data_IF_510524187404
#
_entry.id   IF_510524187404
#
_cell.length_a   1.000
_cell.length_b   1.000
_cell.length_c   1.000
_cell.angle_alpha   90.00
_cell.angle_beta   90.00
_cell.angle_gamma   90.00
#
_symmetry.space_group_name_H-M   'P 1'
#
loop_
_entity.id
_entity.type
_entity.pdbx_description
1 polymer ?
#
# COMPACT_ATOMS: atom_id res chain seq x y z
N UNK A 1 33.58 -5.02 4.80
CA UNK A 1 32.56 -5.57 4.01
C UNK A 1 31.04 -4.94 4.34
N UNK A 2 30.49 -4.41 5.51
CA UNK A 2 29.25 -4.01 5.37
C UNK A 2 28.38 -2.88 5.10
N UNK A 3 29.16 -2.20 3.75
CA UNK A 3 29.22 -0.94 2.95
C UNK A 3 28.89 -1.40 2.12
N UNK A 4 29.22 -1.79 1.12
CA UNK A 4 28.36 -2.66 0.21
C UNK A 4 27.50 -2.70 -0.08
N UNK A 5 27.29 -4.14 1.30
CA UNK A 5 25.82 -4.90 1.27
C UNK A 5 24.57 -3.51 1.48
N UNK A 6 25.21 -2.84 2.29
CA UNK A 6 23.96 -1.91 2.09
C UNK A 6 23.80 -0.71 1.35
N UNK A 7 24.49 -0.51 -0.05
CA UNK A 7 24.42 0.22 -1.20
C UNK A 7 23.88 -0.79 -1.95
N UNK A 8 23.92 -2.48 -1.76
CA UNK A 8 23.52 -2.62 -2.99
C UNK A 8 21.66 -2.98 -2.37
N UNK A 9 21.54 -3.15 -0.95
CA UNK A 9 20.10 -3.36 -0.81
C UNK A 9 19.10 -2.08 -1.11
N UNK A 10 19.96 -0.83 -1.26
CA UNK A 10 18.69 0.64 -1.08
C UNK A 10 19.00 0.58 -2.77
N UNK A 11 19.75 0.08 -3.75
CA UNK A 11 19.78 0.37 -4.89
C UNK A 11 18.88 -0.56 -5.54
N UNK A 12 18.74 -1.33 -4.68
CA UNK A 12 17.18 -2.69 -5.64
C UNK A 12 16.31 -2.46 -5.52
N UNK A 13 16.02 -1.82 -3.90
CA UNK A 13 14.35 -1.24 -3.68
C UNK A 13 14.35 -0.12 -4.84
N UNK A 14 15.36 1.03 -5.03
CA UNK A 14 14.68 1.77 -5.92
C UNK A 14 14.52 1.06 -7.20
N UNK A 15 15.24 0.52 -7.79
CA UNK A 15 15.24 -0.32 -9.16
C UNK A 15 13.86 -0.51 -9.26
N UNK A 16 13.28 -1.46 -8.12
CA UNK A 16 12.06 -2.30 -7.88
C UNK A 16 11.24 -1.32 -8.31
N UNK A 17 11.00 -0.48 -7.26
CA UNK A 17 9.96 0.54 -7.15
C UNK A 17 10.09 1.49 -8.76
N UNK A 18 10.93 2.00 -9.26
CA UNK A 18 11.36 2.38 -10.40
C UNK A 18 11.03 1.86 -11.82
N UNK A 19 10.97 0.24 -11.71
CA UNK A 19 10.90 -0.48 -12.35
C UNK A 19 9.35 -0.63 -12.87
N UNK A 20 8.71 -0.36 -12.05
CA UNK A 20 7.05 0.06 -11.92
C UNK A 20 6.77 1.03 -12.53
N UNK A 21 7.51 2.21 -12.40
CA UNK A 21 6.89 3.38 -13.26
C UNK A 21 7.36 3.57 -14.75
N UNK A 22 8.21 2.91 -14.88
CA UNK A 22 9.09 2.69 -16.64
C UNK A 22 8.42 1.99 -17.47
N UNK A 23 7.74 0.76 -16.97
CA UNK A 23 7.01 -0.35 -17.67
C UNK A 23 5.41 0.17 -18.38
N UNK A 24 4.98 1.64 -17.91
CA UNK A 24 3.65 1.83 -18.43
C UNK A 24 3.95 3.09 -19.74
N UNK A 25 4.84 3.52 -20.47
CA UNK A 25 4.56 4.49 -21.59
C UNK A 25 4.88 3.79 -22.94
N UNK A 26 4.40 2.23 -22.57
CA UNK A 26 3.97 1.61 -24.25
C UNK A 26 2.98 1.70 -23.77
N UNK A 27 2.10 2.66 -24.27
CA UNK A 27 0.68 2.84 -24.66
C UNK A 27 0.50 2.27 -26.33
N UNK A 28 0.21 1.47 -26.53
CA UNK A 28 -0.03 0.74 -27.79
C UNK A 28 -1.73 0.49 -26.98
N UNK A 29 -2.75 1.26 -28.06
CA UNK A 29 -4.20 1.41 -28.17
C UNK A 29 -4.77 -0.09 -28.43
N UNK A 30 -4.87 -0.32 -27.42
CA UNK A 30 -5.99 -1.77 -27.41
C UNK A 30 -7.29 -1.21 -26.79
N UNK A 31 -8.11 -1.06 -28.13
CA UNK A 31 -9.79 -0.74 -27.64
C UNK A 31 -10.32 -2.31 -26.07
N UNK A 32 -10.39 -1.82 -25.18
CA UNK A 32 -10.84 -2.82 -24.19
C UNK A 32 -11.81 -3.72 -24.60
N UNK A 33 -12.70 -3.32 -25.23
CA UNK A 33 -13.94 -4.13 -25.71
C UNK A 33 -13.96 -5.37 -26.30
N UNK A 34 -12.54 -5.49 -26.86
CA UNK A 34 -13.04 -6.89 -27.48
C UNK A 34 -11.14 -7.82 -27.19
N UNK A 35 -11.26 -8.14 -26.33
CA UNK A 35 -9.95 -8.85 -25.36
C UNK A 35 -10.74 -10.50 -25.87
N UNK A 36 -10.43 -11.38 -26.81
CA UNK A 36 -10.22 -12.51 -26.97
C UNK A 36 -9.57 -13.07 -25.03
N UNK A 37 -10.20 -14.40 -25.22
CA UNK A 37 -10.12 -15.16 -24.21
C UNK A 37 -8.68 -15.79 -24.14
N UNK A 38 -8.28 -15.51 -25.10
CA UNK A 38 -6.83 -15.99 -25.83
C UNK A 38 -5.69 -14.80 -25.11
N UNK A 39 -5.96 -13.89 -25.20
CA UNK A 39 -5.39 -12.32 -24.79
C UNK A 39 -5.45 -12.57 -23.26
N UNK A 40 -6.70 -12.72 -23.01
CA UNK A 40 -6.94 -12.54 -21.23
C UNK A 40 -5.88 -13.34 -20.77
N UNK A 41 -5.85 -14.86 -21.28
CA UNK A 41 -5.17 -15.62 -20.71
C UNK A 41 -3.66 -15.77 -20.65
N UNK A 42 -3.21 -15.14 -21.86
CA UNK A 42 -2.11 -14.74 -21.73
C UNK A 42 -1.41 -13.43 -20.76
N UNK A 43 -2.07 -12.49 -20.90
CA UNK A 43 -1.56 -11.55 -20.33
C UNK A 43 -2.43 -11.33 -18.18
N UNK A 44 -3.33 -12.17 -18.29
CA UNK A 44 -3.15 -12.96 -16.94
C UNK A 44 -2.16 -13.96 -16.38
N UNK A 45 -1.75 -14.25 -17.24
CA UNK A 45 -0.35 -15.59 -17.11
C UNK A 45 0.93 -14.56 -16.90
N UNK A 46 1.01 -13.04 -17.76
CA UNK A 46 2.02 -12.79 -17.41
C UNK A 46 2.14 -11.70 -15.95
N UNK A 47 0.97 -11.08 -15.85
CA UNK A 47 0.74 -10.66 -14.05
C UNK A 47 0.65 -11.68 -13.48
N UNK A 48 0.10 -12.67 -13.64
CA UNK A 48 0.25 -13.47 -12.14
C UNK A 48 2.06 -14.03 -12.08
N UNK A 49 2.34 -14.11 -13.28
CA UNK A 49 4.56 -14.26 -13.73
C UNK A 49 5.37 -13.76 -12.56
N UNK A 50 4.78 -11.97 -13.42
CA UNK A 50 5.20 -10.73 -12.86
C UNK A 50 4.76 -10.58 -11.45
N UNK A 51 4.00 -10.73 -11.15
CA UNK A 51 3.16 -10.41 -9.76
C UNK A 51 3.53 -11.33 -8.50
N UNK A 52 4.72 -12.14 -8.85
CA UNK A 52 5.07 -13.46 -7.70
C UNK A 52 6.34 -12.85 -7.97
N UNK A 53 7.05 -12.52 -8.74
CA UNK A 53 8.55 -12.17 -9.04
C UNK A 53 8.35 -10.85 -8.16
N UNK A 54 7.38 -9.95 -8.06
CA UNK A 54 7.02 -8.48 -7.43
C UNK A 54 7.33 -8.88 -6.56
N UNK A 55 6.31 -9.44 -6.02
CA UNK A 55 5.27 -10.28 -4.18
C UNK A 55 7.10 -10.70 -3.98
N UNK A 56 7.79 -11.57 -4.11
CA UNK A 56 8.76 -12.64 -3.50
C UNK A 56 10.01 -11.10 -2.93
N UNK A 57 10.22 -10.58 -4.37
CA UNK A 57 11.02 -9.63 -4.08
C UNK A 57 10.95 -8.41 -3.58
N UNK A 58 9.94 -7.58 -2.99
CA UNK A 58 9.18 -7.08 -1.81
C UNK A 58 9.73 -7.67 -0.95
N UNK A 59 8.76 -8.84 -0.48
CA UNK A 59 8.70 -9.61 1.08
C UNK A 59 10.05 -9.58 1.41
N UNK A 60 11.50 -10.14 0.41
CA UNK A 60 12.61 -10.07 0.87
C UNK A 60 13.34 -8.97 1.32
N UNK A 61 12.63 -8.14 0.41
CA UNK A 61 13.34 -6.45 0.65
C UNK A 61 12.84 -5.95 1.95
N UNK A 62 11.52 -6.00 2.29
CA UNK A 62 11.26 -5.83 3.47
C UNK A 62 12.12 -6.80 4.76
N UNK A 63 11.90 -8.33 4.54
CA UNK A 63 12.71 -8.62 5.31
C UNK A 63 14.27 -8.42 5.52
N UNK A 64 15.06 -7.99 4.34
CA UNK A 64 16.20 -7.26 4.00
C UNK A 64 16.37 -5.94 4.92
N UNK A 65 15.32 -5.50 5.41
CA UNK A 65 15.46 -3.54 5.75
C UNK A 65 14.71 -3.47 6.59
N UNK A 66 13.80 -4.33 7.27
CA UNK A 66 12.81 -4.22 8.47
C UNK A 66 13.41 -4.70 9.83
N UNK A 67 13.62 -6.44 9.08
CA UNK A 67 13.73 -7.97 10.26
C UNK A 67 15.18 -8.35 10.33
N UNK A 68 15.54 -8.44 9.59
CA UNK A 68 17.22 -9.05 9.67
C UNK A 68 17.96 -8.98 10.25
N UNK A 69 18.03 -7.81 10.82
CA UNK A 69 18.90 -7.03 12.21
C UNK A 69 18.01 -7.40 13.52
N UNK A 70 17.11 -7.68 13.56
CA UNK A 70 16.64 -8.44 14.81
C UNK A 70 16.18 -10.22 15.05
N UNK A 71 16.01 -10.31 16.58
CA UNK A 71 15.84 -11.87 16.62
C UNK A 71 14.62 -12.75 16.31
N UNK A 72 14.78 -13.66 15.30
CA UNK A 72 13.53 -14.20 14.69
C UNK A 72 13.27 -15.07 15.85
N UNK A 73 11.98 -14.86 16.50
CA UNK A 73 11.57 -15.73 17.93
C UNK A 73 10.31 -16.49 17.58
N UNK A 74 9.72 -17.20 18.93
CA UNK A 74 8.37 -17.63 18.58
C UNK A 74 7.76 -17.14 18.27
N UNK A 75 6.29 -17.38 17.12
CA UNK A 75 5.16 -16.83 16.76
C UNK A 75 4.54 -15.84 17.63
N UNK A 76 4.09 -14.52 17.98
CA UNK A 76 3.67 -14.00 19.37
C UNK A 76 3.10 -12.89 18.42
N UNK A 77 1.86 -12.74 19.39
CA UNK A 77 0.96 -11.82 19.22
C UNK A 77 1.48 -10.60 19.63
N UNK A 78 0.71 -9.11 19.27
CA UNK A 78 1.12 -7.74 20.24
C UNK A 78 -0.02 -6.95 19.65
N UNK A 79 -0.16 -6.17 20.72
CA UNK A 79 -1.35 -5.12 20.72
C UNK A 79 -0.95 -3.75 20.58
N UNK A 80 -0.67 -3.23 19.57
CA UNK A 80 -0.04 -2.15 19.05
C UNK A 80 -1.08 -0.68 19.13
N UNK A 81 -2.23 -0.80 19.33
CA UNK A 81 -3.47 -0.38 19.32
C UNK A 81 -3.13 1.45 19.90
N UNK A 82 -2.48 1.29 21.27
CA UNK A 82 -2.56 2.69 21.54
C UNK A 82 -0.55 2.96 21.31
N UNK A 83 -0.27 2.78 20.07
CA UNK A 83 1.61 2.98 19.71
C UNK A 83 0.95 4.09 18.51
N UNK A 84 1.78 5.12 18.27
CA UNK A 84 2.25 5.73 17.34
C UNK A 84 0.78 6.75 16.40
N UNK A 85 -0.44 7.33 17.80
CA UNK A 85 -1.05 8.07 17.58
C UNK A 85 -1.71 7.20 16.30
N UNK A 86 -2.36 6.24 16.47
CA UNK A 86 -3.01 5.76 15.37
C UNK A 86 -2.63 5.69 13.85
N UNK A 87 -1.61 6.97 13.57
CA UNK A 87 -0.69 6.46 12.18
C UNK A 87 -0.29 5.53 11.21
N UNK A 88 -0.02 4.27 12.05
CA UNK A 88 0.18 3.22 11.88
C UNK A 88 -1.36 2.28 11.13
N UNK A 89 -2.53 2.43 12.02
CA UNK A 89 -3.52 2.22 11.89
C UNK A 89 -4.35 2.58 10.48
N UNK A 90 -4.08 4.09 10.24
CA UNK A 90 -4.56 4.38 9.30
C UNK A 90 -3.70 4.10 8.10
N UNK A 91 -2.24 4.12 8.49
CA UNK A 91 -1.59 3.62 7.30
C UNK A 91 -1.99 2.18 6.78
N UNK A 92 -2.02 1.36 7.73
CA UNK A 92 -2.41 -0.08 7.64
C UNK A 92 -3.74 0.04 6.13
N UNK A 93 -5.01 0.74 6.77
CA UNK A 93 -6.38 1.17 6.17
C UNK A 93 -5.96 1.53 4.88
N UNK A 94 -4.79 2.78 4.73
CA UNK A 94 -4.57 3.47 3.56
C UNK A 94 -4.17 2.28 2.40
N UNK A 95 -3.07 1.95 3.07
CA UNK A 95 -2.22 1.02 1.78
C UNK A 95 -2.61 -0.18 1.24
N UNK A 96 -3.92 -1.11 2.35
CA UNK A 96 -4.36 -1.75 1.91
C UNK A 96 -5.59 -1.62 0.54
N UNK A 97 -6.29 -0.31 0.85
CA UNK A 97 -7.27 0.13 -0.19
C UNK A 97 -6.27 0.81 -1.20
N UNK A 98 -5.40 1.06 -1.32
CA UNK A 98 -4.73 1.56 -2.83
C UNK A 98 -4.19 0.07 -3.08
N UNK A 99 -3.17 -0.85 -2.34
CA UNK A 99 -2.83 -2.37 -2.89
C UNK A 99 -3.93 -2.98 -3.69
N UNK A 100 -5.51 -2.32 -3.38
CA UNK A 100 -6.82 -3.15 -3.96
C UNK A 100 -7.03 -2.52 -5.32
N UNK A 101 -6.47 -1.41 -5.00
CA UNK A 101 -7.19 -0.32 -6.05
C UNK A 101 -6.32 -0.86 -7.45
N UNK A 102 -5.06 -0.67 -7.21
CA UNK A 102 -4.22 -0.59 -7.93
C UNK A 102 -4.06 -2.36 -8.77
N UNK A 103 -4.26 -2.93 -7.41
CA UNK A 103 -4.09 -4.41 -8.47
C UNK A 103 -5.46 -4.57 -8.99
N UNK A 104 -6.59 -3.77 -8.94
CA UNK A 104 -7.91 -3.90 -9.63
C UNK A 104 -7.80 -3.42 -11.30
N UNK A 105 -6.82 -2.13 -11.31
CA UNK A 105 -6.43 -1.99 -12.54
C UNK A 105 -5.31 -2.60 -13.14
N UNK A 106 -4.46 -3.16 -12.37
CA UNK A 106 -3.24 -4.24 -13.53
C UNK A 106 -4.23 -5.61 -14.12
N UNK A 107 -5.47 -5.97 -13.07
CA UNK A 107 -6.38 -7.10 -13.35
C UNK A 107 -7.33 -6.61 -14.97
N UNK A 108 -8.30 -6.11 -14.81
CA UNK A 108 -8.78 -5.20 -15.74
C UNK A 108 -7.92 -4.61 -16.83
N UNK A 109 -6.49 -4.49 -17.16
CA UNK A 109 -5.34 -4.50 -18.02
C UNK A 109 -5.98 -5.63 -18.95
N UNK A 110 -5.63 -7.05 -17.79
CA UNK A 110 -5.32 -7.96 -18.47
C UNK A 110 -6.61 -8.62 -19.18
N UNK A 111 -7.63 -8.25 -18.88
CA UNK A 111 -9.04 -8.23 -20.02
C UNK A 111 -10.00 -9.34 -18.91
N UNK A 112 -9.60 -8.74 -17.28
CA UNK A 112 -11.21 -9.48 -16.12
C UNK A 112 -12.23 -8.67 -16.21
N UNK A 113 -13.55 -8.65 -16.16
CA UNK A 113 -14.20 -8.25 -15.67
C UNK A 113 -13.97 -7.09 -14.00
N UNK A 114 -14.57 -6.20 -14.45
CA UNK A 114 -14.27 -4.64 -13.07
C UNK A 114 -14.41 -5.66 -11.86
N UNK A 115 -15.69 -6.56 -11.27
CA UNK A 115 -15.87 -7.56 -10.74
C UNK A 115 -14.80 -8.36 -9.94
N UNK A 116 -14.40 -9.29 -10.99
CA UNK A 116 -13.32 -10.16 -10.71
C UNK A 116 -12.03 -9.68 -10.79
N UNK A 117 -11.54 -8.34 -11.48
CA UNK A 117 -10.82 -7.93 -10.89
C UNK A 117 -10.47 -7.42 -9.35
N UNK A 118 -11.55 -6.72 -9.27
CA UNK A 118 -11.82 -6.02 -7.78
C UNK A 118 -11.50 -7.25 -6.78
N UNK A 119 -11.76 -8.55 -7.02
CA UNK A 119 -12.18 -9.49 -6.14
C UNK A 119 -10.48 -9.74 -5.81
N UNK A 120 -9.83 -9.81 -7.04
CA UNK A 120 -7.90 -10.18 -8.03
C UNK A 120 -7.11 -9.20 -6.84
N UNK A 121 -7.66 -8.03 -6.59
CA UNK A 121 -7.10 -6.87 -6.47
C UNK A 121 -6.86 -7.00 -4.67
N UNK A 122 -8.37 -7.17 -4.20
CA UNK A 122 -8.71 -7.12 -2.52
C UNK A 122 -7.60 -8.44 -2.04
N UNK A 123 -7.78 -9.59 -3.08
CA UNK A 123 -6.59 -10.58 -2.71
C UNK A 123 -5.19 -10.96 -2.77
N UNK A 124 -5.01 -10.00 -3.63
CA UNK A 124 -3.37 -9.49 -3.27
C UNK A 124 -2.88 -8.88 -2.50
N UNK A 125 -3.61 -7.53 -2.11
CA UNK A 125 -4.03 -6.63 -0.82
C UNK A 125 -3.65 -7.68 0.14
N UNK A 126 -4.83 -8.41 0.65
CA UNK A 126 -5.14 -8.70 1.82
C UNK A 126 -3.57 -9.82 2.40
N UNK A 127 -2.57 -10.68 1.09
CA UNK A 127 -2.33 -11.51 0.77
C UNK A 127 -0.78 -10.23 1.12
N UNK A 128 -0.69 -9.15 0.60
CA UNK A 128 0.60 -8.96 0.85
C UNK A 128 0.86 -8.41 2.54
N UNK A 129 -0.56 -7.37 3.06
CA UNK A 129 -0.47 -7.41 4.34
C UNK A 129 -0.12 -8.05 5.18
N UNK A 130 -0.85 -9.41 4.96
CA UNK A 130 -0.83 -10.68 5.86
C UNK A 130 0.66 -11.36 6.05
N UNK A 131 1.17 -10.97 5.20
CA UNK A 131 2.32 -11.68 5.10
C UNK A 131 3.21 -10.93 5.99
N UNK A 132 3.32 -9.01 6.04
CA UNK A 132 4.14 -8.28 6.98
C UNK A 132 3.36 -8.93 8.19
N UNK A 133 2.58 -8.71 8.73
CA UNK A 133 2.42 -9.47 9.79
C UNK A 133 2.21 -10.58 10.19
N UNK A 134 2.61 -11.67 9.91
CA UNK A 134 3.27 -12.84 10.23
C UNK A 134 4.73 -12.90 10.19
N UNK A 135 5.26 -12.03 8.81
CA UNK A 135 6.76 -11.56 9.31
C UNK A 135 6.89 -10.70 10.85
N UNK A 136 6.24 -9.81 11.53
CA UNK A 136 6.14 -9.05 12.78
C UNK A 136 5.67 -10.29 13.67
N UNK A 137 4.83 -11.08 13.36
CA UNK A 137 4.93 -12.20 14.30
C UNK A 137 5.95 -12.98 14.87
N UNK A 138 7.12 -12.69 14.05
CA UNK A 138 8.54 -13.81 14.44
C UNK A 138 9.29 -12.70 14.27
N UNK A 139 8.87 -11.31 14.68
CA UNK A 139 10.01 -10.72 15.19
C UNK A 139 10.29 -10.50 16.50
N UNK A 140 11.69 -9.74 17.46
CA UNK A 140 11.89 -9.93 18.75
C UNK A 140 10.98 -8.13 19.05
N UNK A 141 11.03 -7.20 18.28
CA UNK A 141 10.80 -5.95 18.33
C UNK A 141 9.51 -5.47 17.63
N UNK A 142 8.44 -6.42 17.06
CA UNK A 142 7.19 -6.41 16.57
C UNK A 142 6.99 -7.50 16.67
N UNK A 143 5.42 -8.01 16.59
CA UNK A 143 4.50 -8.79 16.73
C UNK A 143 3.11 -8.59 16.13
N UNK A 144 2.68 -9.76 15.77
CA UNK A 144 1.23 -10.33 15.16
C UNK A 144 -0.22 -9.32 15.58
N UNK A 145 0.03 -7.76 15.56
CA UNK A 145 -1.49 -7.16 15.74
C UNK A 145 -2.61 -7.68 14.86
N UNK A 146 -3.89 -7.70 15.93
CA UNK A 146 -5.27 -7.96 15.65
C UNK A 146 -5.57 -6.51 14.81
N UNK A 147 -5.19 -5.66 16.23
CA UNK A 147 -5.25 -4.22 15.13
C UNK A 147 -4.78 -3.85 13.94
N UNK A 148 -3.94 -4.21 13.25
CA UNK A 148 -3.44 -3.76 12.16
C UNK A 148 -4.14 -5.04 11.38
N UNK A 149 -4.36 -6.11 11.20
CA UNK A 149 -5.30 -7.27 10.47
C UNK A 149 -6.35 -6.90 10.53
N UNK A 150 -7.12 -5.88 11.12
CA UNK A 150 -8.67 -5.05 11.23
C UNK A 150 -7.89 -4.33 11.13
N UNK A 151 -7.61 -3.51 10.99
CA UNK A 151 -7.34 -2.15 9.71
C UNK A 151 -6.91 -2.43 8.32
N UNK A 152 -6.09 -3.16 8.00
CA UNK A 152 -6.08 -3.89 6.42
C UNK A 152 -7.52 -4.11 5.98
N UNK A 153 -7.85 -5.34 7.04
CA UNK A 153 -9.16 -5.52 6.24
C UNK A 153 -10.07 -4.60 5.90
N UNK A 154 -10.44 -2.99 7.45
CA UNK A 154 -11.19 -2.37 6.59
C UNK A 154 -10.51 -1.73 5.40
N UNK A 155 -9.38 -1.20 5.33
CA UNK A 155 -9.07 -0.64 3.80
C UNK A 155 -9.51 -1.34 3.06
N UNK A 156 -8.66 -2.08 3.04
CA UNK A 156 -9.55 -3.22 1.73
C UNK A 156 -11.21 -3.73 1.88
N UNK A 157 -11.88 -3.56 2.75
CA UNK A 157 -13.44 -3.86 2.91
C UNK A 157 -13.46 -2.55 2.14
N UNK A 158 -13.05 -1.21 2.41
CA UNK A 158 -13.73 0.18 1.75
C UNK A 158 -13.80 -0.01 0.25
N UNK A 159 -12.22 -0.37 -0.19
CA UNK A 159 -12.31 -0.64 -1.67
C UNK A 159 -13.20 -1.34 -2.22
N UNK A 160 -13.42 -2.22 -1.84
CA UNK A 160 -14.27 -3.47 -2.34
C UNK A 160 -15.76 -3.10 -2.15
N UNK A 161 -16.61 -2.54 -0.68
CA UNK A 161 -17.36 -2.45 -0.84
C UNK A 161 -18.24 -1.45 -2.09
N UNK A 162 -17.11 -0.22 -2.17
CA UNK A 162 -17.19 0.45 -2.96
C UNK A 162 -17.58 0.22 -4.65
N UNK A 163 -16.67 -0.87 -5.21
CA UNK A 163 -16.46 -1.62 -6.36
C UNK A 163 -18.09 -2.16 -6.15
N UNK A 164 -18.15 -2.84 -4.99
CA UNK A 164 -19.91 -3.98 -5.55
C UNK A 164 -20.79 -3.24 -5.58
N UNK A 165 -20.98 -2.13 -4.55
CA UNK A 165 -22.25 -1.66 -4.41
C UNK A 165 -22.67 -0.17 -5.51
N UNK A 166 -21.27 0.78 -5.76
CA UNK A 166 -21.45 1.34 -6.81
C UNK A 166 -20.53 1.79 -7.51
N UNK A 167 -19.98 0.42 -7.81
CA UNK A 167 -19.01 0.62 -9.72
C UNK A 167 -18.42 1.48 -9.81
N UNK A 168 -18.06 2.18 -8.89
CA UNK A 168 -17.01 3.20 -8.79
C UNK A 168 -16.54 3.72 -7.50
N UNK A 169 -15.11 4.72 -7.53
CA UNK A 169 -14.41 5.03 -6.28
C UNK A 169 -15.11 6.34 -5.96
N UNK A 170 -15.95 6.28 -4.97
CA UNK A 170 -16.35 7.61 -4.36
C UNK A 170 -15.51 8.53 -3.46
N UNK A 171 -14.90 7.43 -2.46
CA UNK A 171 -14.09 7.64 -1.66
C UNK A 171 -12.80 7.24 -2.33
N UNK A 172 -11.91 7.46 -1.61
CA UNK A 172 -10.50 7.61 -2.35
C UNK A 172 -9.67 7.74 -1.09
N UNK A 173 -8.30 7.61 -0.71
CA UNK A 173 -7.53 7.68 0.05
C UNK A 173 -6.62 8.41 -0.57
N UNK A 174 -5.86 9.37 0.07
CA UNK A 174 -4.63 10.38 -0.76
C UNK A 174 -3.05 10.49 0.97
N UNK A 175 -2.39 10.86 -0.04
CA UNK A 175 -1.23 10.59 1.00
C UNK A 175 -0.21 11.76 0.87
N UNK A 176 0.17 12.82 2.01
CA UNK A 176 1.19 13.88 1.33
C UNK A 176 1.72 13.11 2.25
N UNK A 177 3.60 13.98 1.98
CA UNK A 177 4.86 14.33 3.28
C UNK A 177 4.91 15.53 3.19
N UNK A 178 5.50 15.79 4.20
CA UNK A 178 6.88 16.67 4.25
C UNK A 178 8.48 15.90 5.43
N UNK A 179 8.66 17.02 4.61
CA UNK A 179 10.40 16.91 5.95
C UNK A 179 10.03 17.77 7.66
N UNK A 180 10.28 16.81 8.58
CA UNK A 180 10.47 17.25 9.92
C UNK A 180 11.18 17.11 10.65
N UNK A 181 12.00 17.70 11.75
CA UNK A 181 12.43 17.32 12.27
C UNK A 181 13.28 16.27 13.32
N UNK A 182 12.12 15.21 13.33
CA UNK A 182 12.40 14.06 13.94
C UNK A 182 13.61 13.04 13.64
N UNK A 183 13.85 13.00 12.48
CA UNK A 183 14.52 12.16 12.28
C UNK A 183 15.71 12.09 12.32
N UNK A 184 16.44 13.32 13.46
CA UNK A 184 17.65 13.80 13.91
C UNK A 184 17.73 13.41 14.83
N UNK A 185 16.89 12.59 15.29
CA UNK A 185 16.54 12.09 17.19
C UNK A 185 16.93 10.73 17.38
N UNK A 186 16.36 9.89 16.27
CA UNK A 186 16.24 8.27 15.78
C UNK A 186 15.91 8.32 14.27
N UNK A 187 17.33 8.37 13.39
CA UNK A 187 17.68 8.15 12.37
C UNK A 187 17.39 6.72 12.06
N UNK A 188 17.53 5.88 12.42
CA UNK A 188 17.46 4.91 11.82
C UNK A 188 15.84 4.37 12.40
N UNK A 189 15.09 4.60 12.94
CA UNK A 189 13.83 4.33 13.09
C UNK A 189 12.82 5.15 12.01
N UNK A 190 12.91 5.99 12.19
CA UNK A 190 12.60 7.52 11.38
C UNK A 190 12.94 8.03 9.53
N UNK A 191 14.12 7.08 9.34
CA UNK A 191 14.98 7.16 8.29
C UNK A 191 16.09 8.09 8.29
N UNK A 192 17.37 7.60 7.71
CA UNK A 192 18.14 8.53 6.87
C UNK A 192 18.47 9.49 5.98
N UNK A 193 17.46 8.05 4.91
CA UNK A 193 17.58 8.85 3.66
C UNK A 193 16.09 9.66 3.16
N UNK A 194 15.78 10.71 2.14
CA UNK A 194 14.54 11.25 1.97
C UNK A 194 13.53 9.78 1.53
N UNK A 195 14.13 8.83 1.11
CA UNK A 195 13.33 7.68 0.58
C UNK A 195 12.98 7.40 2.15
N UNK A 196 13.48 6.81 3.07
CA UNK A 196 13.46 6.32 4.29
C UNK A 196 12.91 7.53 4.84
N UNK A 197 13.15 8.12 5.41
CA UNK A 197 11.67 9.24 5.68
C UNK A 197 10.29 9.23 5.29
N UNK A 198 10.19 9.82 4.01
CA UNK A 198 8.75 9.54 3.45
C UNK A 198 8.22 7.49 3.95
N UNK A 199 8.62 6.84 4.10
CA UNK A 199 7.78 5.18 4.02
C UNK A 199 8.28 5.31 6.00
N UNK A 200 9.23 5.85 6.98
CA UNK A 200 8.89 5.46 7.84
C UNK A 200 9.08 6.65 8.95
N UNK A 201 8.88 8.23 8.40
CA UNK A 201 8.91 9.08 9.69
C UNK A 201 7.10 9.42 9.19
N UNK A 202 6.68 8.96 10.19
CA UNK A 202 5.21 9.30 10.45
C UNK A 202 4.76 10.83 10.96
N UNK A 203 5.76 11.17 11.04
CA UNK A 203 5.89 12.53 11.96
C UNK A 203 5.03 13.24 10.82
N UNK A 204 5.87 13.06 9.59
CA UNK A 204 5.88 14.55 8.51
C UNK A 204 4.76 13.34 7.03
N UNK A 205 4.25 12.40 7.60
CA UNK A 205 2.47 11.97 6.94
C UNK A 205 1.47 12.57 7.17
N UNK A 206 0.77 12.60 6.49
CA UNK A 206 -0.82 13.04 6.47
C UNK A 206 -1.39 12.03 5.58
N UNK A 207 -2.46 11.58 5.92
CA UNK A 207 -3.15 9.86 5.21
C UNK A 207 -4.54 11.38 4.90
N UNK A 208 -5.19 11.39 4.00
CA UNK A 208 -6.06 12.04 3.62
C UNK A 208 -6.89 10.92 3.12
N UNK A 209 -9.04 10.81 3.29
CA UNK A 209 -9.74 10.37 2.97
C UNK A 209 -10.35 11.48 2.06
N UNK A 210 -10.73 11.46 1.00
CA UNK A 210 -11.06 12.67 -0.46
C UNK A 210 -12.64 11.60 -0.80
N UNK A 211 -13.33 12.43 -0.99
CA UNK A 211 -14.89 12.13 -0.96
C UNK A 211 -15.18 13.40 -2.32
N UNK A 212 -15.92 12.53 -3.31
CA UNK A 212 -16.09 13.05 -4.71
C UNK A 212 -17.90 13.62 -4.33
N UNK A 213 -18.21 14.83 -3.98
CA UNK A 213 -19.33 15.36 -3.33
C UNK A 213 -20.44 14.84 -4.60
N UNK A 214 -20.09 14.93 -6.18
CA UNK A 214 -21.30 15.11 -6.64
C UNK A 214 -21.55 13.46 -7.23
N UNK A 215 -20.75 12.65 -6.92
CA UNK A 215 -20.91 10.97 -6.61
C UNK A 215 -21.94 10.06 -5.74
N UNK A 216 -22.36 11.53 -4.64
CA UNK A 216 -23.00 10.90 -3.70
C UNK A 216 -24.74 11.07 -3.58
N UNK A 217 -24.95 11.15 -5.30
CA UNK A 217 -26.68 11.96 -5.43
C UNK A 217 -26.37 13.14 -5.84
N UNK A 218 -25.91 13.49 -6.07
CA UNK A 218 -25.53 15.76 -6.35
C UNK A 218 -25.79 15.55 -7.98
N UNK A 219 -25.53 14.27 -8.85
CA UNK A 219 -25.53 14.83 -10.22
C UNK A 219 -25.57 15.63 -11.11
N UNK A 220 -27.30 16.08 -10.36
CA UNK A 220 -28.02 17.01 -11.21
C UNK A 220 -27.97 18.29 -10.79
N UNK A 221 -26.94 18.55 -9.54
CA UNK A 221 -26.90 19.91 -8.97
C UNK A 221 -25.47 20.56 -10.14
N UNK A 222 -25.62 22.13 -9.75
CA UNK A 222 -24.39 23.11 -10.14
C UNK A 222 -22.77 22.34 -9.67
N UNK A 223 -23.01 21.23 -8.91
CA UNK A 223 -21.85 21.17 -8.36
C UNK A 223 -20.61 20.87 -9.29
N UNK A 224 -19.40 21.56 -9.03
CA UNK A 224 -18.39 20.65 -9.53
C UNK A 224 -18.07 20.14 -9.65
N UNK A 225 -17.77 18.69 -11.12
CA UNK A 225 -17.22 17.66 -10.95
C UNK A 225 -15.83 17.38 -10.21
N UNK A 226 -15.13 18.09 -10.79
CA UNK A 226 -13.95 18.51 -10.01
C UNK A 226 -13.68 18.72 -7.90
N UNK A 227 -14.96 19.19 -7.88
CA UNK A 227 -14.73 19.11 -6.53
C UNK A 227 -15.38 18.22 -5.58
N UNK A 228 -14.04 18.16 -4.49
CA UNK A 228 -14.20 17.12 -3.58
C UNK A 228 -14.01 17.72 -1.97
N UNK A 229 -14.24 16.87 -1.12
CA UNK A 229 -14.07 17.20 0.60
C UNK A 229 -13.04 16.12 0.87
N UNK A 230 -12.12 17.02 1.59
CA UNK A 230 -11.17 15.98 2.21
C UNK A 230 -10.74 15.76 3.48
N UNK A 231 -10.86 15.44 4.49
CA UNK A 231 -10.29 15.10 5.75
C UNK A 231 -8.74 14.15 5.96
N UNK A 232 -7.99 14.60 6.92
CA UNK A 232 -6.87 14.54 7.05
C UNK A 232 -6.59 14.21 8.35
N UNK A 233 -5.63 13.26 8.60
CA UNK A 233 -5.20 12.69 9.61
C UNK A 233 -3.59 12.60 9.44
N UNK A 234 -3.34 13.36 10.54
CA UNK A 234 -1.42 13.36 10.82
C UNK A 234 -1.36 13.59 12.30
N UNK A 235 0.22 12.92 12.50
CA UNK A 235 0.50 13.04 13.82
C UNK A 235 1.65 13.67 14.20
N UNK A 236 2.19 14.52 14.96
CA UNK A 236 3.83 14.63 15.27
C UNK A 236 4.19 14.90 16.64
N UNK A 237 5.41 14.30 16.65
CA UNK A 237 6.12 14.36 18.32
C UNK A 237 6.20 12.78 18.58
N UNK A 238 6.48 11.77 17.83
CA UNK A 238 6.88 10.43 17.92
C UNK A 238 8.28 10.22 17.75
N UNK A 239 8.92 9.96 18.51
CA UNK A 239 10.20 9.11 18.54
C UNK A 239 10.35 8.02 18.92
N UNK A 240 9.16 7.46 19.37
CA UNK A 240 9.70 5.93 19.74
C UNK A 240 7.82 5.72 20.14
N UNK A 241 7.73 4.55 19.71
CA UNK A 241 6.72 3.94 20.46
C UNK A 241 6.04 4.03 21.85
N UNK A 242 4.81 3.80 22.36
CA UNK A 242 4.58 4.19 23.83
C UNK A 242 4.60 2.96 24.70
#
# INVERSE_FOLDING_TARGET
MPFLSKIFSTRLVIIVVLFCFQTFNSSAQVNPTESDSATTNKRLNKVLIGGSVVYVASMAGFYELWYKDFETTTFHSFNDNSEWLQMDKIGHVGTSYQLSKWGQRVFIWTGLPDRKAAWYGAGVSTLFQTSIEVFDGFSSEWGFSVGDVLSNTAGTGLFLGQELLWEEQRMTFKYSFHNTKYPKYRPSLLGQSQVEKLIKDYNGQTIWLSANIKSFGFEETKIPEWLNLSVGYGAEGMITAK
#
